data_IF_317146256293
#
_entry.id   IF_317146256293
#
_cell.length_a   1.000
_cell.length_b   1.000
_cell.length_c   1.000
_cell.angle_alpha   90.00
_cell.angle_beta   90.00
_cell.angle_gamma   90.00
#
_symmetry.space_group_name_H-M   'P 1'
#
loop_
_entity.id
_entity.type
_entity.pdbx_description
1 polymer ?
#
# COMPACT_ATOMS: atom_id res chain seq x y z
N UNK A 1 -5.54 -6.97 10.12
CA UNK A 1 -6.59 -6.62 9.42
C UNK A 1 -7.62 -5.70 9.96
N UNK A 2 -7.56 -5.09 10.80
CA UNK A 2 -8.49 -4.43 11.92
C UNK A 2 -8.08 -2.85 12.14
N UNK A 3 -7.58 -2.20 11.28
CA UNK A 3 -7.51 -0.82 11.04
C UNK A 3 -8.38 -0.35 10.93
N UNK A 4 -8.95 -0.49 9.86
CA UNK A 4 -10.09 0.21 9.24
C UNK A 4 -11.62 0.01 9.92
N UNK A 5 -11.36 -0.86 11.00
CA UNK A 5 -12.44 -1.59 11.83
C UNK A 5 -12.50 -0.46 13.00
N UNK A 6 -11.50 -0.02 13.40
CA UNK A 6 -11.39 1.26 14.68
C UNK A 6 -11.80 2.49 13.65
N UNK A 7 -12.27 3.48 14.68
CA UNK A 7 -12.48 4.64 14.30
C UNK A 7 -11.50 5.43 13.98
N UNK A 8 -9.89 5.55 14.74
CA UNK A 8 -8.61 6.05 14.09
C UNK A 8 -7.98 5.52 12.41
N UNK A 9 -9.10 4.07 12.44
CA UNK A 9 -8.03 3.87 10.71
C UNK A 9 -9.23 4.36 9.58
N UNK A 10 -10.64 4.70 10.28
CA UNK A 10 -11.51 5.26 9.44
C UNK A 10 -11.34 6.63 9.40
N UNK A 11 -11.02 7.55 10.11
CA UNK A 11 -10.75 8.60 9.95
C UNK A 11 -9.60 8.85 9.16
N UNK A 12 -8.30 8.30 9.58
CA UNK A 12 -7.19 8.22 8.67
C UNK A 12 -7.57 7.93 7.20
N UNK A 13 -8.14 7.10 6.56
CA UNK A 13 -8.20 6.58 5.28
C UNK A 13 -9.67 7.81 4.59
N UNK A 14 -10.53 8.11 5.51
CA UNK A 14 -11.13 9.48 5.26
C UNK A 14 -10.11 10.61 4.70
N UNK A 15 -9.14 10.91 5.58
CA UNK A 15 -8.74 12.10 5.34
C UNK A 15 -7.01 11.94 4.44
N UNK A 16 -6.64 10.72 4.22
CA UNK A 16 -6.13 10.51 2.94
C UNK A 16 -6.99 10.68 1.91
N UNK A 17 -8.39 10.13 1.92
CA UNK A 17 -9.03 10.45 0.48
C UNK A 17 -9.49 11.67 0.21
N UNK A 18 -9.68 12.92 1.00
CA UNK A 18 -9.81 14.12 1.05
C UNK A 18 -8.70 14.80 0.88
N UNK A 19 -7.54 14.81 1.08
CA UNK A 19 -6.31 15.60 0.75
C UNK A 19 -5.32 14.37 -0.04
N UNK A 20 -4.90 13.53 -1.05
CA UNK A 20 -4.12 12.38 -1.56
C UNK A 20 -3.14 12.97 -1.56
N UNK A 21 -3.17 14.31 -2.09
CA UNK A 21 -1.45 14.73 -2.53
C UNK A 21 -0.48 15.18 -1.11
N UNK A 22 -1.14 14.93 0.10
CA UNK A 22 -0.56 15.48 1.10
C UNK A 22 -0.41 13.82 1.71
N UNK A 23 -0.55 12.73 1.32
CA UNK A 23 -0.31 11.37 2.00
C UNK A 23 0.77 11.00 1.67
N UNK A 24 1.63 10.28 2.10
CA UNK A 24 2.31 8.94 1.94
C UNK A 24 1.87 7.65 1.76
N UNK A 25 1.68 6.52 0.82
CA UNK A 25 1.63 5.62 0.70
C UNK A 25 2.75 4.40 0.94
N UNK A 26 2.80 3.99 2.76
CA UNK A 26 3.88 3.28 2.89
C UNK A 26 3.11 1.52 3.05
N UNK A 27 4.15 0.57 2.06
CA UNK A 27 3.52 -0.28 1.69
C UNK A 27 4.83 -1.29 1.96
N UNK A 28 4.39 -2.57 2.81
CA UNK A 28 5.02 -4.24 3.15
C UNK A 28 5.46 -4.61 1.71
N UNK A 29 6.26 -5.61 1.50
CA UNK A 29 6.35 -6.19 0.34
C UNK A 29 5.93 -7.75 0.39
N UNK A 30 6.65 -8.51 1.36
CA UNK A 30 5.84 -9.63 1.62
C UNK A 30 4.52 -9.54 2.13
N UNK A 31 3.61 -10.77 1.63
CA UNK A 31 1.91 -10.64 1.86
C UNK A 31 1.48 -9.57 1.64
N UNK A 32 1.99 -8.57 1.24
CA UNK A 32 1.47 -7.55 0.88
C UNK A 32 0.99 -7.23 -0.20
N UNK A 33 2.51 -7.20 -0.89
CA UNK A 33 2.35 -6.74 -2.68
C UNK A 33 3.12 -8.36 -3.17
N UNK A 34 3.51 -9.34 -2.78
CA UNK A 34 4.08 -10.66 -3.48
C UNK A 34 3.10 -11.33 -2.43
N UNK A 35 2.83 -12.39 -2.90
CA UNK A 35 2.44 -14.08 -1.75
C UNK A 35 3.37 -14.44 -1.28
N UNK A 36 3.38 -14.13 0.27
CA UNK A 36 3.69 -15.20 1.46
C UNK A 36 4.00 -16.28 0.43
N UNK A 37 5.28 -17.00 0.33
CA UNK A 37 5.98 -18.23 -0.05
C UNK A 37 6.81 -19.38 1.22
N UNK A 38 6.90 -20.74 0.72
CA UNK A 38 8.19 -20.95 1.30
C UNK A 38 9.53 -20.65 1.09
N UNK A 39 9.74 -20.29 -0.37
CA UNK A 39 11.52 -20.07 -0.77
C UNK A 39 10.94 -18.23 -1.29
N UNK A 40 11.82 -17.25 -0.13
CA UNK A 40 11.42 -15.94 -0.54
C UNK A 40 12.00 -15.31 -1.86
N UNK A 41 13.34 -16.23 -2.21
CA UNK A 41 13.77 -16.23 -3.51
C UNK A 41 12.81 -15.75 -4.76
N UNK A 42 12.04 -16.60 -4.45
CA UNK A 42 10.16 -16.93 -5.25
C UNK A 42 9.27 -15.89 -4.71
N UNK A 43 9.09 -14.63 -3.83
CA UNK A 43 8.35 -13.66 -3.42
C UNK A 43 8.53 -12.77 -4.50
N UNK A 44 7.71 -13.19 -5.40
CA UNK A 44 7.45 -12.06 -7.17
C UNK A 44 6.62 -11.20 -6.69
N UNK A 45 6.25 -9.62 -6.44
CA UNK A 45 5.16 -9.06 -6.83
C UNK A 45 4.10 -9.39 -7.34
N UNK A 46 2.95 -9.43 -7.34
CA UNK A 46 2.05 -9.44 -7.65
C UNK A 46 1.95 -9.04 -9.56
N UNK A 47 1.48 -9.28 -10.51
CA UNK A 47 1.59 -8.87 -11.72
C UNK A 47 0.47 -7.68 -11.95
N UNK A 48 0.04 -7.25 -11.14
CA UNK A 48 -0.93 -5.95 -11.31
C UNK A 48 -0.18 -4.98 -10.09
N UNK A 49 0.72 -4.84 -9.42
CA UNK A 49 1.16 -4.28 -8.11
C UNK A 49 1.60 -2.73 -8.92
N UNK A 50 2.63 -3.27 -9.85
CA UNK A 50 3.76 -2.04 -10.49
C UNK A 50 2.58 -1.48 -11.67
N UNK A 51 1.49 -1.37 -11.97
CA UNK A 51 0.42 -0.89 -12.95
C UNK A 51 -0.01 0.03 -11.94
N UNK A 52 -0.65 -0.91 -10.48
CA UNK A 52 -1.41 -0.06 -9.73
C UNK A 52 -1.06 0.97 -9.23
N UNK A 53 0.80 0.43 -8.52
CA UNK A 53 1.17 1.65 -7.69
C UNK A 53 1.80 3.11 -8.58
N UNK A 54 2.07 2.70 -10.37
CA UNK A 54 1.98 3.63 -11.15
C UNK A 54 1.17 4.52 -11.44
N UNK A 55 0.01 3.84 -11.39
CA UNK A 55 -1.14 4.58 -11.44
C UNK A 55 -1.67 5.85 -9.97
N UNK A 56 -1.55 5.31 -8.91
CA UNK A 56 -1.44 5.89 -7.61
C UNK A 56 -0.25 7.08 -7.36
N UNK A 57 1.01 6.61 -7.50
CA UNK A 57 2.03 7.90 -7.49
C UNK A 57 1.58 8.96 -8.17
N UNK A 58 0.81 9.67 -9.13
CA UNK A 58 0.75 10.95 -9.84
C UNK A 58 -0.34 11.48 -8.89
N UNK A 59 -0.83 10.47 -7.84
CA UNK A 59 -1.77 11.44 -7.18
C UNK A 59 -1.58 11.52 -5.41
N UNK A 60 -0.65 11.00 -5.07
CA UNK A 60 -0.67 11.46 -3.76
C UNK A 60 0.85 11.82 -3.07
N UNK A 61 1.49 11.90 -2.34
CA UNK A 61 2.89 12.79 -2.14
C UNK A 61 4.03 11.93 -2.39
N UNK A 62 3.72 10.93 -1.86
CA UNK A 62 4.46 9.61 -2.04
C UNK A 62 4.09 8.30 -2.22
N UNK A 63 4.61 6.90 -2.83
CA UNK A 63 4.63 5.98 -2.64
C UNK A 63 5.81 5.29 -1.76
N UNK A 64 5.86 4.76 -0.90
CA UNK A 64 7.08 3.88 -0.55
C UNK A 64 6.69 2.58 -0.46
N UNK A 65 8.09 1.69 -0.38
CA UNK A 65 8.02 0.17 0.06
C UNK A 65 8.98 -0.32 1.14
N UNK A 66 8.55 -0.21 1.78
CA UNK A 66 9.39 -0.70 3.24
C UNK A 66 9.31 -2.43 3.63
N UNK A 67 10.55 -2.65 3.76
CA UNK A 67 10.98 -4.53 3.88
C UNK A 67 11.39 -4.60 4.99
#
# INVERSE_FOLDING_TARGET
MDALRTAAGRDGLAAIVARPARAVIALDFDGTLAPIVADPEQARAHPDAVPALAALAPRVASVAVIT
#
